data_IF_518385433530
#
_entry.id   IF_518385433530
#
_cell.length_a   1.000
_cell.length_b   1.000
_cell.length_c   1.000
_cell.angle_alpha   90.00
_cell.angle_beta   90.00
_cell.angle_gamma   90.00
#
_symmetry.space_group_name_H-M   'P 1'
#
loop_
_entity.id
_entity.type
_entity.pdbx_description
1 polymer ?
#
# COMPACT_ATOMS: atom_id res chain seq x y z
N UNK A 1 17.88 -39.93 -13.47
CA UNK A 1 17.33 -38.18 -13.52
C UNK A 1 17.93 -37.17 -12.33
N UNK A 2 18.35 -36.14 -11.74
CA UNK A 2 19.22 -35.98 -11.15
C UNK A 2 18.54 -34.95 -10.49
N UNK A 3 17.12 -34.50 -9.75
CA UNK A 3 16.49 -33.27 -9.23
C UNK A 3 17.56 -32.76 -7.57
N UNK A 4 18.15 -31.70 -7.86
CA UNK A 4 19.23 -31.37 -6.77
C UNK A 4 18.25 -30.83 -6.06
N UNK A 5 18.90 -31.07 -5.08
CA UNK A 5 17.94 -30.48 -3.13
C UNK A 5 18.85 -29.21 -3.19
N UNK A 6 17.71 -27.82 -3.23
CA UNK A 6 18.18 -26.55 -2.41
C UNK A 6 17.56 -26.60 -0.31
N UNK A 7 18.70 -26.75 -0.11
CA UNK A 7 18.74 -26.63 1.36
C UNK A 7 18.70 -25.05 1.79
N UNK A 8 17.82 -24.18 2.34
CA UNK A 8 18.47 -23.26 2.89
C UNK A 8 17.60 -23.49 4.36
N UNK A 9 18.27 -23.53 5.43
CA UNK A 9 18.55 -23.52 6.64
C UNK A 9 18.54 -21.95 7.05
N UNK A 10 18.06 -21.10 7.71
CA UNK A 10 18.64 -20.11 7.70
C UNK A 10 17.74 -19.59 9.37
N UNK A 11 18.12 -20.21 10.70
CA UNK A 11 17.77 -20.24 12.02
C UNK A 11 17.78 -18.77 12.66
N UNK A 12 17.00 -18.11 13.21
CA UNK A 12 16.74 -17.04 14.16
C UNK A 12 15.58 -16.87 15.20
N UNK A 13 16.20 -18.04 16.27
CA UNK A 13 15.13 -17.45 17.28
C UNK A 13 15.46 -16.17 17.80
N UNK A 14 14.55 -15.28 18.68
CA UNK A 14 14.88 -14.52 19.59
C UNK A 14 12.99 -13.93 20.19
N UNK A 15 12.90 -14.41 21.42
CA UNK A 15 12.99 -14.12 22.55
C UNK A 15 11.32 -13.06 22.16
N UNK A 16 10.44 -13.46 22.91
CA UNK A 16 9.15 -12.90 23.78
C UNK A 16 9.99 -11.69 24.31
N UNK A 17 9.06 -10.32 24.78
CA UNK A 17 8.94 -9.49 25.28
C UNK A 17 7.50 -8.66 25.53
N UNK A 18 6.81 -9.57 27.03
CA UNK A 18 5.58 -9.22 27.19
C UNK A 18 5.75 -8.01 27.92
N UNK A 19 5.65 -6.90 27.63
CA UNK A 19 6.02 -5.15 28.39
C UNK A 19 4.40 -5.64 29.15
N UNK A 20 4.43 -5.86 29.80
CA UNK A 20 3.36 -5.46 31.44
C UNK A 20 3.08 -3.60 31.63
N UNK A 21 2.02 -3.33 31.64
CA UNK A 21 1.53 -2.19 31.82
C UNK A 21 1.96 -1.41 32.72
N UNK A 22 2.26 0.13 32.90
CA UNK A 22 1.90 0.67 34.42
C UNK A 22 1.14 1.93 33.86
N UNK A 23 0.25 1.60 34.70
CA UNK A 23 -0.46 2.67 34.79
C UNK A 23 0.27 4.14 35.57
N UNK A 24 -0.25 4.90 34.36
CA UNK A 24 -0.31 6.66 35.45
C UNK A 24 -1.63 7.36 34.99
N UNK A 25 -2.66 6.82 36.05
CA UNK A 25 -3.83 7.12 36.12
C UNK A 25 -3.45 8.66 36.95
N UNK A 26 -3.27 9.68 36.09
CA UNK A 26 -3.70 10.96 36.33
C UNK A 26 -4.80 11.66 35.37
N UNK A 27 -5.63 12.28 36.08
CA UNK A 27 -6.77 13.40 35.84
C UNK A 27 -7.64 12.74 34.67
N UNK A 28 -9.07 13.00 34.96
CA UNK A 28 -9.80 12.46 33.96
C UNK A 28 -9.95 13.41 32.65
N UNK A 29 -9.85 12.83 31.57
CA UNK A 29 -10.67 13.37 30.67
C UNK A 29 -10.78 12.41 29.42
N UNK A 30 -11.78 12.13 29.38
CA UNK A 30 -12.72 11.13 28.32
C UNK A 30 -12.35 10.81 27.04
N UNK A 31 -11.26 11.10 26.82
CA UNK A 31 -10.67 11.55 25.48
C UNK A 31 -10.89 9.85 25.33
N UNK A 32 -11.82 9.44 24.40
CA UNK A 32 -11.70 8.01 23.22
C UNK A 32 -10.86 8.37 22.57
N UNK A 33 -9.91 7.45 22.67
CA UNK A 33 -8.76 7.09 22.26
C UNK A 33 -8.59 6.63 20.64
N UNK A 34 -9.25 7.45 19.63
CA UNK A 34 -9.36 7.05 18.40
C UNK A 34 -7.92 6.26 18.39
N UNK A 35 -7.64 4.74 18.22
CA UNK A 35 -6.72 4.28 17.98
C UNK A 35 -6.65 4.85 16.11
N UNK A 36 -5.51 5.25 15.21
CA UNK A 36 -5.83 5.31 13.92
C UNK A 36 -5.69 3.76 13.60
N UNK A 37 -6.87 3.43 13.01
CA UNK A 37 -6.78 2.12 12.47
C UNK A 37 -5.66 2.43 11.46
N UNK A 38 -4.56 1.46 11.17
CA UNK A 38 -3.55 2.16 10.21
C UNK A 38 -4.13 1.96 8.81
N UNK A 39 -5.63 2.85 8.64
CA UNK A 39 -5.74 2.99 7.15
C UNK A 39 -4.55 3.04 6.13
N UNK A 40 -4.46 2.20 4.88
CA UNK A 40 -2.68 2.47 4.28
C UNK A 40 -3.54 3.76 3.49
N UNK A 41 -2.69 4.97 4.16
CA UNK A 41 -3.08 6.15 3.54
C UNK A 41 -2.76 6.13 2.33
N UNK A 42 -2.98 5.90 0.71
CA UNK A 42 -2.32 6.24 -0.62
C UNK A 42 -2.06 7.35 -0.91
N UNK A 43 -0.55 7.55 -0.85
CA UNK A 43 -0.08 8.83 -1.34
C UNK A 43 -0.75 9.28 -2.92
N UNK A 44 -0.23 10.26 -2.90
CA UNK A 44 -0.80 11.39 -4.16
C UNK A 44 -0.30 10.59 -5.31
N UNK A 45 1.03 10.26 -5.36
CA UNK A 45 1.73 9.72 -6.78
C UNK A 45 1.10 8.39 -6.72
N UNK A 46 0.25 7.66 -5.93
CA UNK A 46 -0.15 6.42 -6.30
C UNK A 46 -2.01 6.22 -6.61
N UNK A 47 -2.17 7.79 -6.49
CA UNK A 47 -3.36 7.78 -6.58
C UNK A 47 -3.24 8.50 -8.07
N UNK A 48 -2.54 9.05 -8.78
CA UNK A 48 -1.68 10.38 -9.75
C UNK A 48 -2.09 8.49 -10.57
N UNK A 49 -0.52 7.64 -10.59
CA UNK A 49 -1.04 6.26 -11.30
C UNK A 49 -1.43 5.61 -11.36
N UNK A 50 -2.34 5.60 -10.23
CA UNK A 50 -4.07 4.53 -10.41
C UNK A 50 -4.56 5.04 -11.69
N UNK A 51 -4.97 6.36 -11.73
CA UNK A 51 -5.80 7.39 -12.33
C UNK A 51 -5.35 7.17 -14.09
N UNK A 52 -4.17 6.82 -14.22
CA UNK A 52 -3.56 6.57 -15.69
C UNK A 52 -3.79 5.47 -15.93
N UNK A 53 -3.61 4.18 -15.04
CA UNK A 53 -3.89 2.71 -15.80
C UNK A 53 -5.11 2.57 -15.67
N UNK A 54 -5.99 3.31 -15.33
CA UNK A 54 -7.49 3.64 -15.18
C UNK A 54 -7.94 3.88 -16.21
N UNK A 55 -7.19 4.93 -16.57
CA UNK A 55 -7.75 5.51 -18.40
C UNK A 55 -7.05 4.23 -19.49
N UNK A 56 -6.05 3.65 -19.55
CA UNK A 56 -5.11 2.80 -19.91
C UNK A 56 -5.96 1.47 -19.93
N UNK A 57 -6.85 1.45 -19.22
CA UNK A 57 -7.38 0.10 -19.35
C UNK A 57 -8.86 -0.30 -19.31
N UNK A 58 -9.09 1.34 -20.44
CA UNK A 58 -10.14 1.82 -21.13
C UNK A 58 -11.83 1.53 -20.23
N UNK A 59 -11.63 1.63 -18.92
CA UNK A 59 -12.85 1.61 -17.55
C UNK A 59 -13.09 3.20 -17.73
N UNK A 60 -12.20 4.31 -17.88
CA UNK A 60 -12.51 5.50 -18.21
C UNK A 60 -13.87 5.96 -18.95
N UNK A 61 -13.70 5.16 -19.72
CA UNK A 61 -14.67 5.35 -21.37
C UNK A 61 -15.90 4.39 -21.42
N UNK A 62 -15.93 3.82 -20.37
CA UNK A 62 -16.95 3.14 -19.83
C UNK A 62 -17.98 3.60 -18.72
N UNK A 63 -16.77 4.63 -18.12
CA UNK A 63 -17.99 5.25 -17.37
C UNK A 63 -18.67 6.29 -17.75
N UNK A 64 -18.40 6.95 -19.07
CA UNK A 64 -18.74 7.89 -19.36
C UNK A 64 -19.90 7.92 -20.14
N UNK A 65 -20.27 6.68 -20.45
CA UNK A 65 -21.01 6.29 -21.57
C UNK A 65 -22.56 5.99 -20.49
N UNK A 66 -23.57 6.59 -21.05
CA UNK A 66 -25.00 5.59 -20.10
C UNK A 66 -25.28 4.33 -21.12
N UNK A 67 -24.30 3.36 -20.20
CA UNK A 67 -23.97 1.89 -20.75
C UNK A 67 -24.90 1.19 -20.20
N UNK A 68 -26.14 0.79 -21.27
CA UNK A 68 -27.05 -0.41 -19.93
C UNK A 68 -26.40 -1.37 -19.57
N UNK A 69 -25.45 -1.56 -19.97
CA UNK A 69 -24.91 -2.93 -19.52
C UNK A 69 -23.56 -1.81 -18.64
N UNK A 70 -23.35 -2.15 -17.08
CA UNK A 70 -22.56 -1.96 -16.36
C UNK A 70 -21.70 -2.64 -16.03
N UNK A 71 -21.45 -3.90 -16.70
CA UNK A 71 -20.70 -5.19 -16.39
C UNK A 71 -20.85 -6.55 -17.46
N UNK A 72 -21.24 -5.73 -18.28
CA UNK A 72 -21.36 -6.38 -19.63
C UNK A 72 -19.58 -6.51 -19.87
N UNK A 73 -19.50 -7.68 -21.18
CA UNK A 73 -18.57 -8.21 -21.49
C UNK A 73 -17.32 -7.25 -21.60
N UNK A 74 -17.64 -5.65 -22.41
CA UNK A 74 -16.64 -5.06 -22.19
C UNK A 74 -16.01 -4.56 -21.10
N UNK A 75 -16.81 -4.38 -19.80
CA UNK A 75 -16.21 -4.18 -18.74
C UNK A 75 -15.46 -5.08 -18.19
N UNK A 76 -15.52 -6.32 -18.13
CA UNK A 76 -14.95 -7.24 -17.53
C UNK A 76 -13.56 -7.40 -18.08
N UNK A 77 -13.36 -7.28 -19.64
CA UNK A 77 -12.44 -7.25 -20.59
C UNK A 77 -11.15 -5.76 -19.49
N UNK A 78 -12.06 -5.31 -19.52
CA UNK A 78 -11.38 -3.40 -19.62
C UNK A 78 -11.12 -3.65 -17.74
N UNK A 79 -11.70 -4.21 -17.09
CA UNK A 79 -11.45 -4.16 -15.33
C UNK A 79 -10.23 -5.80 -15.72
N UNK A 80 -9.81 -6.87 -16.49
CA UNK A 80 -9.01 -7.56 -16.23
C UNK A 80 -7.56 -6.61 -16.51
N UNK A 81 -7.31 -6.31 -17.54
CA UNK A 81 -6.97 -5.34 -18.03
C UNK A 81 -5.85 -3.75 -17.15
N UNK A 82 -7.30 -3.80 -16.36
CA UNK A 82 -6.30 -2.77 -14.94
C UNK A 82 -6.31 -3.23 -13.99
N UNK A 83 -6.47 -4.83 -13.84
CA UNK A 83 -5.60 -5.32 -12.89
C UNK A 83 -4.73 -6.09 -12.98
N UNK A 84 -4.05 -6.64 -14.53
CA UNK A 84 -2.90 -6.66 -15.05
C UNK A 84 -2.05 -5.23 -15.12
N UNK A 85 -2.63 -4.62 -15.36
CA UNK A 85 -1.70 -3.01 -14.95
C UNK A 85 -0.93 -2.61 -13.75
N UNK A 86 -2.55 -2.84 -12.59
CA UNK A 86 -1.74 -2.98 -11.31
C UNK A 86 -1.02 -3.37 -10.44
N UNK A 87 -1.28 -4.66 -11.17
CA UNK A 87 0.28 -5.99 -10.47
C UNK A 87 1.05 -5.72 -10.86
N UNK A 88 1.57 -4.84 -12.37
CA UNK A 88 2.98 -5.08 -12.64
C UNK A 88 3.83 -4.16 -11.94
N UNK A 89 5.11 -4.67 -11.99
CA UNK A 89 5.73 -4.07 -11.86
C UNK A 89 6.39 -2.92 -12.01
N UNK A 90 5.66 -2.45 -13.59
CA UNK A 90 5.83 -1.03 -14.12
C UNK A 90 4.44 -0.24 -13.35
N UNK A 91 4.00 -0.51 -12.48
CA UNK A 91 3.00 0.25 -11.44
C UNK A 91 3.50 0.68 -10.72
N UNK A 92 4.96 -0.36 -9.86
CA UNK A 92 5.44 0.43 -8.98
C UNK A 92 6.28 1.88 -9.21
N UNK A 93 7.44 1.00 -10.43
CA UNK A 93 8.27 2.28 -11.20
C UNK A 93 7.03 3.62 -11.69
N UNK A 94 6.01 3.47 -12.05
CA UNK A 94 5.64 4.70 -12.17
C UNK A 94 5.46 5.46 -10.90
N UNK A 95 4.94 4.76 -10.05
CA UNK A 95 4.33 5.60 -8.93
C UNK A 95 5.83 6.28 -7.81
N UNK A 96 6.87 5.43 -7.90
CA UNK A 96 8.27 6.07 -7.74
C UNK A 96 8.60 6.89 -8.42
N UNK A 97 8.32 7.16 -9.64
CA UNK A 97 8.80 8.53 -10.59
C UNK A 97 7.83 9.62 -10.28
N UNK A 98 6.60 9.29 -10.43
CA UNK A 98 5.72 10.89 -9.83
C UNK A 98 6.13 10.70 -8.43
N UNK A 99 6.56 10.32 -7.64
CA UNK A 99 6.61 10.32 -6.14
C UNK A 99 7.94 11.74 -6.05
N UNK A 100 9.26 10.80 -6.81
CA UNK A 100 10.80 11.64 -7.25
C UNK A 100 9.96 13.06 -7.63
N UNK A 101 9.55 13.11 -8.96
CA UNK A 101 8.78 14.54 -9.57
C UNK A 101 8.22 15.24 -8.42
N UNK A 102 7.04 14.71 -7.87
CA UNK A 102 6.87 15.96 -7.02
C UNK A 102 7.36 15.96 -5.15
N UNK A 103 8.27 15.70 -5.13
CA UNK A 103 9.18 15.27 -3.93
C UNK A 103 8.59 14.73 -2.62
N UNK A 104 7.78 13.88 -3.23
CA UNK A 104 6.90 13.10 -1.92
C UNK A 104 8.49 11.84 -1.32
N UNK A 105 8.33 12.01 -0.28
CA UNK A 105 8.91 11.24 0.50
C UNK A 105 8.22 10.00 0.20
N UNK A 106 8.99 8.77 -0.40
CA UNK A 106 8.02 7.47 -0.70
C UNK A 106 8.30 6.80 0.57
N UNK A 107 7.02 6.49 1.37
CA UNK A 107 6.81 6.53 2.19
C UNK A 107 6.56 4.95 2.48
N UNK A 108 8.16 4.21 2.15
CA UNK A 108 8.09 2.69 2.40
C UNK A 108 9.40 2.63 3.51
N UNK A 109 10.00 3.89 3.88
CA UNK A 109 10.80 3.50 5.05
C UNK A 109 10.40 4.46 6.35
N UNK A 110 9.51 5.64 6.24
CA UNK A 110 8.98 6.21 7.29
C UNK A 110 8.55 5.48 8.71
N UNK A 111 8.58 4.31 8.94
CA UNK A 111 8.56 3.77 10.45
C UNK A 111 10.08 3.75 11.14
N UNK A 112 11.07 4.15 10.71
CA UNK A 112 12.56 4.13 11.15
C UNK A 112 12.94 5.45 11.33
N UNK A 113 12.22 6.13 12.36
CA UNK A 113 12.94 7.47 12.41
C UNK A 113 13.39 7.06 14.33
N UNK A 114 14.94 6.65 14.72
CA UNK A 114 14.84 6.46 16.33
C UNK A 114 14.97 7.99 16.33
N UNK A 115 14.73 8.36 17.73
CA UNK A 115 14.47 9.62 18.28
C UNK A 115 16.26 9.50 19.14
N UNK A 116 16.13 10.91 18.27
CA UNK A 116 17.89 11.18 18.76
C UNK A 116 17.54 11.32 20.71
N UNK A 117 18.64 10.55 21.13
CA UNK A 117 18.63 11.37 22.53
C UNK A 117 19.09 13.01 22.68
N UNK A 118 18.53 13.90 23.24
CA UNK A 118 19.44 14.77 23.62
C UNK A 118 19.80 15.06 24.88
N UNK A 119 21.21 15.39 24.77
CA UNK A 119 22.27 15.40 25.67
C UNK A 119 21.76 16.60 26.43
#
# INVERSE_FOLDING_TARGET
>A
MLFKQFTLAALAVIASSTALAHDNHAAGTDSVAYQPVAMHQRSRAEVIADLEIYRQSGLAALDGRDSPEVYGQAYQDAQARYQSLRSSSQFAMRVARIAQQRGEATTLAAGAMPKQPMN
#
